data_IF_632711036643
#
_entry.id   IF_632711036643
#
_cell.length_a   1.000
_cell.length_b   1.000
_cell.length_c   1.000
_cell.angle_alpha   90.00
_cell.angle_beta   90.00
_cell.angle_gamma   90.00
#
_symmetry.space_group_name_H-M   'P 1'
#
loop_
_entity.id
_entity.type
_entity.pdbx_description
1 polymer ?
#
# COMPACT_ATOMS: atom_id res chain seq x y z
N UNK A 1 -24.73 21.31 -9.92
CA UNK A 1 -24.62 22.52 -9.87
C UNK A 1 -24.13 23.43 -11.47
N UNK A 2 -24.31 24.75 -11.38
CA UNK A 2 -23.27 25.28 -12.67
C UNK A 2 -22.85 26.76 -12.10
N UNK A 3 -21.51 26.74 -12.68
CA UNK A 3 -20.68 27.95 -12.62
C UNK A 3 -22.22 29.25 -13.48
N UNK A 4 -22.05 30.32 -12.86
CA UNK A 4 -23.12 31.63 -13.56
C UNK A 4 -22.32 32.82 -13.75
N UNK A 5 -22.91 34.09 -14.34
CA UNK A 5 -22.04 34.83 -14.17
C UNK A 5 -23.66 35.96 -14.52
N UNK A 6 -23.75 37.07 -13.72
CA UNK A 6 -24.41 38.01 -13.66
C UNK A 6 -23.82 39.25 -13.72
N UNK A 7 -25.26 40.55 -14.30
CA UNK A 7 -24.74 41.75 -13.94
C UNK A 7 -25.10 42.21 -12.24
N UNK A 8 -23.48 42.78 -11.58
CA UNK A 8 -23.62 43.02 -10.03
C UNK A 8 -23.21 44.39 -10.11
N UNK A 9 -24.46 45.48 -10.19
CA UNK A 9 -24.01 46.68 -9.85
C UNK A 9 -23.07 47.05 -10.91
N UNK A 10 -21.27 47.79 -10.73
CA UNK A 10 -20.91 47.98 -12.19
C UNK A 10 -19.91 46.84 -12.51
N UNK A 11 -20.31 45.86 -12.04
CA UNK A 11 -19.19 44.28 -12.57
C UNK A 11 -20.15 43.16 -12.77
N UNK A 12 -19.04 42.49 -12.98
CA UNK A 12 -19.65 40.76 -13.17
C UNK A 12 -19.80 40.25 -12.17
N UNK A 13 -20.55 39.99 -11.83
CA UNK A 13 -20.14 39.16 -10.20
C UNK A 13 -20.69 37.42 -10.61
N UNK A 14 -20.03 36.23 -9.85
CA UNK A 14 -20.10 35.12 -10.32
C UNK A 14 -20.79 34.38 -8.92
N UNK A 15 -21.40 33.03 -9.47
CA UNK A 15 -21.81 32.29 -8.59
C UNK A 15 -22.48 30.82 -8.46
N UNK A 16 -22.71 30.30 -8.00
CA UNK A 16 -22.80 28.77 -8.04
C UNK A 16 -24.41 28.75 -8.35
N UNK A 17 -24.81 27.74 -9.23
CA UNK A 17 -26.40 27.84 -8.79
C UNK A 17 -26.96 26.38 -9.22
N UNK A 18 -28.53 26.25 -8.90
CA UNK A 18 -28.86 24.95 -9.40
C UNK A 18 -28.98 24.92 -11.23
N UNK A 19 -29.07 23.87 -11.78
CA UNK A 19 -28.57 23.84 -13.31
C UNK A 19 -29.53 23.67 -13.79
N UNK A 20 -30.43 23.24 -13.45
CA UNK A 20 -31.99 22.45 -14.01
C UNK A 20 -33.32 23.94 -13.31
N UNK A 21 -32.96 24.31 -12.75
CA UNK A 21 -34.27 25.83 -12.56
C UNK A 21 -33.31 26.92 -13.21
N UNK A 22 -31.91 27.05 -13.31
CA UNK A 22 -31.28 27.72 -14.59
C UNK A 22 -31.73 27.66 -16.08
N UNK A 23 -31.64 26.37 -16.21
CA UNK A 23 -31.80 26.11 -18.02
C UNK A 23 -33.73 25.97 -18.20
N UNK A 24 -34.20 25.66 -17.27
CA UNK A 24 -35.53 24.43 -17.22
C UNK A 24 -36.30 25.44 -16.45
N UNK A 25 -36.18 26.49 -15.96
CA UNK A 25 -37.29 27.33 -14.99
C UNK A 25 -37.67 26.48 -13.72
N UNK A 26 -38.50 27.36 -13.15
CA UNK A 26 -38.93 27.30 -11.64
C UNK A 26 -39.53 26.34 -11.62
N UNK A 27 -40.66 25.67 -12.65
CA UNK A 27 -41.70 24.63 -12.96
C UNK A 27 -40.58 23.42 -12.60
N UNK A 28 -39.53 23.30 -13.08
CA UNK A 28 -38.95 22.05 -13.07
C UNK A 28 -38.28 22.15 -11.87
N UNK A 29 -37.69 23.00 -11.15
CA UNK A 29 -36.77 22.95 -9.74
C UNK A 29 -37.12 24.18 -9.24
N UNK A 30 -37.58 24.39 -8.13
CA UNK A 30 -37.26 25.52 -6.84
C UNK A 30 -36.49 25.77 -6.77
N UNK A 31 -35.57 25.07 -6.62
CA UNK A 31 -34.40 25.37 -5.95
C UNK A 31 -33.28 26.86 -6.65
N UNK A 32 -33.70 28.61 -6.16
CA UNK A 32 -33.27 29.76 -6.61
C UNK A 32 -31.83 29.66 -5.54
N UNK A 33 -31.50 29.09 -5.02
CA UNK A 33 -30.09 29.37 -4.01
C UNK A 33 -28.66 29.90 -5.20
N UNK A 34 -28.48 30.64 -4.61
CA UNK A 34 -27.35 31.38 -5.53
C UNK A 34 -26.17 31.77 -4.28
N UNK A 35 -25.36 30.92 -4.53
CA UNK A 35 -24.02 31.01 -3.64
C UNK A 35 -22.80 31.97 -4.44
N UNK A 36 -21.96 32.82 -3.97
CA UNK A 36 -21.40 33.71 -4.51
C UNK A 36 -19.85 32.56 -4.91
N UNK A 37 -19.28 32.57 -5.87
CA UNK A 37 -18.32 31.37 -6.10
C UNK A 37 -17.13 31.74 -5.53
N UNK A 38 -16.24 32.66 -4.72
CA UNK A 38 -15.80 32.71 -3.81
C UNK A 38 -16.06 32.27 -2.47
N UNK A 39 -16.87 32.21 -2.09
CA UNK A 39 -17.25 31.87 -0.99
C UNK A 39 -17.90 30.03 -1.11
N UNK A 40 -18.35 29.86 -1.61
CA UNK A 40 -18.14 28.23 -1.47
C UNK A 40 -16.77 27.70 -1.41
N UNK A 41 -16.05 27.96 -2.44
CA UNK A 41 -14.69 27.49 -2.64
C UNK A 41 -14.14 27.50 -1.48
N UNK A 42 -14.00 29.19 -0.99
CA UNK A 42 -13.11 29.09 0.38
C UNK A 42 -13.74 27.91 1.26
N UNK A 43 -15.08 27.86 1.57
CA UNK A 43 -15.65 26.48 2.32
C UNK A 43 -14.87 25.32 2.12
N UNK A 44 -15.36 25.08 0.83
CA UNK A 44 -14.53 23.47 0.36
C UNK A 44 -12.88 24.08 0.41
N UNK A 45 -12.32 24.64 0.07
CA UNK A 45 -10.74 24.46 0.57
C UNK A 45 -10.57 24.41 2.00
N UNK A 46 -11.05 25.77 2.62
CA UNK A 46 -11.32 25.06 4.16
C UNK A 46 -11.19 23.84 4.82
N UNK A 47 -12.66 23.16 4.11
CA UNK A 47 -12.95 22.08 4.82
C UNK A 47 -11.96 20.93 4.36
N UNK A 48 -11.29 21.24 3.39
CA UNK A 48 -10.18 20.03 2.65
C UNK A 48 -9.28 20.06 3.48
N UNK A 49 -8.91 21.90 3.86
CA UNK A 49 -8.19 22.26 5.07
C UNK A 49 -8.03 21.25 6.14
N UNK A 50 -8.84 21.42 6.91
CA UNK A 50 -9.30 20.98 7.67
C UNK A 50 -9.54 19.51 8.06
N UNK A 51 -10.29 18.59 6.84
CA UNK A 51 -9.73 17.35 6.58
C UNK A 51 -8.43 16.98 6.54
N UNK A 52 -7.54 17.13 6.55
CA UNK A 52 -6.29 17.23 6.29
C UNK A 52 -5.58 17.48 8.13
N UNK A 53 -6.37 17.30 8.61
CA UNK A 53 -5.38 17.46 10.07
C UNK A 53 -4.52 16.64 10.47
N UNK A 54 -3.52 17.07 11.26
CA UNK A 54 -2.38 16.51 11.89
C UNK A 54 -2.69 14.73 12.50
N UNK A 55 -3.82 15.00 13.08
CA UNK A 55 -4.56 13.58 13.68
C UNK A 55 -4.68 12.16 12.68
N UNK A 56 -5.44 13.01 11.73
CA UNK A 56 -5.55 12.09 10.48
C UNK A 56 -4.93 11.41 9.84
N UNK A 57 -4.09 12.65 9.45
CA UNK A 57 -2.71 11.73 8.66
C UNK A 57 -2.15 10.39 9.75
N UNK A 58 -1.76 11.07 10.94
CA UNK A 58 -1.12 10.24 11.78
C UNK A 58 -2.04 9.26 11.67
N UNK A 59 -3.18 8.64 11.91
CA UNK A 59 -3.56 7.66 11.84
C UNK A 59 -3.77 7.00 11.41
N UNK A 60 -3.92 7.46 9.69
CA UNK A 60 -3.78 6.72 8.71
C UNK A 60 -2.40 6.22 8.33
N UNK A 61 -1.23 6.90 8.41
CA UNK A 61 -0.19 6.42 8.49
C UNK A 61 -0.12 5.17 9.27
N UNK A 62 -0.06 5.34 10.45
CA UNK A 62 -0.08 3.85 11.58
C UNK A 62 -1.00 3.09 11.42
N UNK A 63 -2.23 3.23 10.61
CA UNK A 63 -2.91 2.11 9.85
C UNK A 63 -2.17 1.79 8.81
N UNK A 64 -1.11 2.26 7.71
CA UNK A 64 -0.95 1.71 6.85
C UNK A 64 0.37 0.89 7.28
N UNK A 65 1.05 1.69 8.21
CA UNK A 65 2.44 0.71 8.85
C UNK A 65 1.68 -0.52 9.25
N UNK A 66 0.99 -0.72 10.04
CA UNK A 66 0.32 -1.85 10.70
C UNK A 66 -0.27 -2.59 10.02
N UNK A 67 -0.89 -2.31 8.35
CA UNK A 67 -0.84 -3.54 7.50
C UNK A 67 0.15 -3.69 6.80
N UNK A 68 0.91 -3.17 6.96
CA UNK A 68 2.58 -3.76 6.23
C UNK A 68 3.50 -4.68 6.86
N UNK A 69 3.27 -4.59 8.67
CA UNK A 69 3.58 -4.86 9.27
C UNK A 69 3.05 -5.82 9.70
N UNK A 70 2.08 -6.66 10.01
CA UNK A 70 0.96 -7.64 9.87
C UNK A 70 1.27 -8.61 8.14
N UNK A 71 1.68 -7.86 7.29
CA UNK A 71 1.78 -9.51 5.88
C UNK A 71 3.23 -10.21 6.35
N UNK A 72 3.99 -9.85 6.91
CA UNK A 72 5.15 -11.13 6.62
C UNK A 72 5.51 -11.54 8.30
N UNK A 73 4.94 -11.78 9.33
CA UNK A 73 5.23 -11.77 10.53
C UNK A 73 5.53 -13.78 10.53
N UNK A 74 4.25 -14.21 10.27
CA UNK A 74 4.38 -15.61 10.15
C UNK A 74 5.41 -16.32 9.04
N UNK A 75 5.54 -15.34 7.66
CA UNK A 75 5.83 -15.75 6.94
C UNK A 75 7.88 -15.71 6.65
N UNK A 76 8.09 -14.58 6.88
CA UNK A 76 9.75 -14.04 7.53
C UNK A 76 9.91 -15.76 8.85
N UNK A 77 9.32 -16.08 9.53
CA UNK A 77 9.93 -17.40 10.82
C UNK A 77 10.03 -18.33 9.78
N UNK A 78 8.97 -18.30 8.62
CA UNK A 78 8.65 -19.96 7.87
C UNK A 78 10.07 -20.38 6.81
N UNK A 79 10.86 -19.21 6.15
CA UNK A 79 11.77 -19.00 4.98
C UNK A 79 12.78 -19.59 5.67
N UNK A 80 13.67 -18.87 6.68
CA UNK A 80 14.88 -19.37 7.38
C UNK A 80 14.98 -20.39 8.00
N UNK A 81 13.54 -21.18 8.41
CA UNK A 81 13.64 -22.58 8.38
C UNK A 81 13.77 -23.66 7.48
N UNK A 82 12.49 -23.11 6.50
CA UNK A 82 12.78 -24.01 5.23
C UNK A 82 14.40 -24.40 4.49
N UNK A 83 14.63 -22.65 5.01
CA UNK A 83 16.34 -22.82 3.89
C UNK A 83 17.13 -23.45 5.22
N UNK A 84 17.26 -23.61 6.52
CA UNK A 84 17.70 -24.43 7.57
C UNK A 84 17.66 -25.99 7.25
N UNK A 85 16.24 -26.26 6.85
CA UNK A 85 16.14 -27.83 6.53
C UNK A 85 16.70 -28.40 5.21
N UNK A 86 16.51 -27.31 3.94
CA UNK A 86 17.17 -27.59 2.62
C UNK A 86 18.53 -28.00 3.15
N UNK A 87 19.60 -27.11 3.70
CA UNK A 87 20.94 -27.18 4.57
C UNK A 87 21.19 -28.32 5.14
N UNK A 88 20.32 -28.51 5.40
CA UNK A 88 20.43 -30.07 6.63
C UNK A 88 20.09 -31.06 5.30
N UNK A 89 18.74 -31.38 4.48
CA UNK A 89 18.86 -32.23 4.05
C UNK A 89 20.20 -32.54 2.77
N UNK A 90 20.53 -31.61 2.19
CA UNK A 90 21.55 -31.75 1.57
C UNK A 90 23.19 -32.42 1.91
N UNK A 91 23.20 -31.63 3.39
CA UNK A 91 24.46 -32.36 3.99
C UNK A 91 24.26 -33.91 4.29
N UNK A 92 22.83 -34.39 4.24
CA UNK A 92 23.17 -35.59 4.66
C UNK A 92 23.10 -36.27 3.42
N UNK A 93 22.04 -36.08 2.06
CA UNK A 93 22.46 -36.44 1.19
C UNK A 93 23.93 -36.53 0.65
N UNK A 94 25.01 -35.36 0.84
CA UNK A 94 26.60 -35.72 0.45
C UNK A 94 27.25 -36.64 1.34
N UNK A 95 27.18 -36.95 2.56
CA UNK A 95 26.92 -37.62 3.84
C UNK A 95 27.12 -39.30 3.00
N UNK A 96 25.80 -39.71 2.51
CA UNK A 96 25.22 -40.64 2.28
C UNK A 96 25.82 -40.94 0.50
N UNK A 97 25.76 -39.88 -0.49
CA UNK A 97 26.84 -40.03 -1.62
C UNK A 97 28.54 -40.41 -1.45
N UNK A 98 28.72 -39.78 -0.03
CA UNK A 98 30.17 -39.94 0.10
C UNK A 98 30.37 -41.77 0.75
N UNK A 99 29.14 -41.97 1.89
CA UNK A 99 29.44 -43.21 2.15
C UNK A 99 29.42 -44.54 0.88
N UNK A 100 29.08 -44.44 -0.16
CA UNK A 100 28.27 -44.82 -1.09
C UNK A 100 29.41 -45.01 -1.91
N UNK A 101 30.41 -43.91 -2.49
CA UNK A 101 31.43 -43.84 -2.81
C UNK A 101 33.20 -44.24 -2.19
N UNK A 102 32.90 -44.49 -1.22
CA UNK A 102 34.23 -45.30 -0.42
C UNK A 102 33.73 -46.30 0.00
N UNK A 103 32.79 -47.47 -0.19
CA UNK A 103 32.88 -48.55 -0.17
C UNK A 103 32.40 -48.55 1.10
N UNK A 104 32.12 -47.35 2.36
CA UNK A 104 31.71 -47.72 3.37
C UNK A 104 31.50 -49.40 3.65
N UNK A 105 32.01 -50.43 4.62
CA UNK A 105 31.66 -51.78 4.37
C UNK A 105 30.58 -51.82 5.76
N UNK A 106 29.67 -51.03 5.96
CA UNK A 106 28.33 -51.81 7.42
C UNK A 106 27.86 -52.80 6.32
N UNK A 107 27.00 -53.42 7.49
CA UNK A 107 25.82 -54.44 6.74
C UNK A 107 24.51 -53.93 6.61
N UNK A 108 25.05 -52.45 5.58
CA UNK A 108 23.86 -51.92 5.10
C UNK A 108 24.04 -52.14 3.54
N UNK A 109 22.82 -52.79 2.69
CA UNK A 109 22.88 -53.32 1.81
C UNK A 109 23.30 -52.26 0.53
N UNK A 110 23.89 -51.90 -0.51
CA UNK A 110 24.10 -50.73 -1.50
C UNK A 110 22.42 -50.15 -2.00
N UNK A 111 21.25 -51.22 -2.21
CA UNK A 111 20.19 -50.77 -2.39
C UNK A 111 19.20 -50.01 -1.44
N UNK A 112 19.47 -50.08 -0.07
CA UNK A 112 18.94 -49.64 1.17
C UNK A 112 19.79 -47.98 0.75
N UNK A 113 21.10 -48.01 0.99
CA UNK A 113 21.40 -46.63 0.81
C UNK A 113 20.90 -45.64 -0.74
N UNK A 114 20.90 -46.37 -1.53
CA UNK A 114 20.46 -45.78 -2.88
C UNK A 114 18.77 -45.33 -2.53
N UNK A 115 17.96 -46.31 -1.75
CA UNK A 115 16.75 -45.82 -1.38
C UNK A 115 16.64 -44.95 -0.40
N UNK A 116 17.65 -44.70 0.75
CA UNK A 116 17.53 -43.82 1.54
C UNK A 116 17.68 -41.91 0.71
N UNK A 117 18.97 -42.56 -0.16
CA UNK A 117 19.34 -41.29 -1.12
C UNK A 117 18.26 -40.23 -2.04
N UNK A 118 17.17 -41.52 -2.73
CA UNK A 118 16.11 -41.06 -3.00
C UNK A 118 15.10 -40.54 -2.33
N UNK A 119 14.65 -40.98 -1.07
CA UNK A 119 14.03 -40.22 0.04
C UNK A 119 14.72 -39.19 0.33
N UNK A 120 15.72 -38.63 0.50
CA UNK A 120 16.03 -37.34 1.21
C UNK A 120 16.19 -36.39 0.36
N UNK A 121 16.32 -36.29 -1.55
CA UNK A 121 16.20 -35.81 -2.57
C UNK A 121 15.24 -35.28 -2.89
N UNK A 122 13.89 -36.75 -2.71
CA UNK A 122 12.67 -35.81 -2.78
C UNK A 122 12.03 -35.07 -1.91
N UNK A 123 12.64 -35.31 -0.76
CA UNK A 123 12.48 -34.54 0.46
C UNK A 123 12.46 -33.06 0.17
N UNK A 124 14.26 -32.81 -0.12
CA UNK A 124 14.61 -31.53 -0.63
C UNK A 124 13.99 -30.55 -1.53
N UNK A 125 13.50 -31.42 -2.63
CA UNK A 125 12.87 -31.15 -4.19
C UNK A 125 11.22 -30.24 -3.74
N UNK A 126 10.33 -31.09 -2.82
CA UNK A 126 9.50 -30.58 -2.27
C UNK A 126 9.82 -29.38 -1.57
N UNK A 127 10.30 -29.37 0.18
CA UNK A 127 11.20 -27.81 0.44
C UNK A 127 11.54 -26.93 -0.64
N UNK A 128 12.19 -27.37 -1.79
CA UNK A 128 13.11 -26.29 -2.47
C UNK A 128 11.74 -25.72 -3.49
N UNK A 129 10.67 -26.62 -3.54
CA UNK A 129 9.54 -25.94 -4.32
C UNK A 129 8.35 -25.14 -3.65
N UNK A 130 8.27 -25.83 -2.39
CA UNK A 130 7.45 -24.60 -1.31
C UNK A 130 8.28 -23.67 -1.38
N UNK A 131 10.15 -23.43 -0.86
CA UNK A 131 10.65 -21.99 -0.48
C UNK A 131 10.24 -21.12 -2.12
N UNK A 132 9.97 -21.72 -3.04
CA UNK A 132 10.19 -21.14 -4.35
C UNK A 132 8.36 -20.58 -4.86
N UNK A 133 7.08 -21.34 -3.96
CA UNK A 133 6.43 -20.54 -3.79
C UNK A 133 5.97 -19.47 -2.87
N UNK A 134 6.72 -19.52 -2.01
CA UNK A 134 6.69 -18.28 -1.06
C UNK A 134 7.13 -16.98 -2.33
N UNK A 135 6.78 -15.95 -1.40
CA UNK A 135 7.68 -14.52 -2.33
C UNK A 135 8.76 -14.04 -2.10
N UNK A 136 9.46 -13.96 -2.68
CA UNK A 136 10.83 -13.46 -1.98
C UNK A 136 10.10 -12.78 -1.40
N UNK A 137 10.71 -12.22 -0.18
CA UNK A 137 11.02 -10.97 0.51
C UNK A 137 11.43 -9.77 -0.48
N UNK A 138 10.34 -8.76 -0.99
CA UNK A 138 10.74 -8.43 -1.00
C UNK A 138 10.88 -7.03 -0.23
N UNK A 139 12.40 -7.18 0.06
CA UNK A 139 13.43 -6.38 1.40
C UNK A 139 12.23 -5.36 1.64
N UNK A 140 11.18 -6.06 3.03
CA UNK A 140 10.70 -4.66 3.56
C UNK A 140 12.25 -3.63 3.66
N UNK A 141 12.21 -2.72 3.09
CA UNK A 141 12.78 -1.71 3.58
C UNK A 141 12.41 -1.51 4.97
N UNK A 142 13.84 -1.64 5.70
CA UNK A 142 13.06 -1.90 7.24
C UNK A 142 12.32 0.33 7.10
N UNK A 143 11.20 0.58 7.45
CA UNK A 143 10.77 1.60 6.73
C UNK A 143 10.82 2.22 8.28
N UNK A 144 11.58 3.12 8.30
CA UNK A 144 12.06 4.20 9.51
C UNK A 144 10.46 4.77 9.35
N UNK A 145 9.24 4.30 10.71
CA UNK A 145 8.18 4.76 10.69
C UNK A 145 8.13 5.75 11.22
N UNK A 146 9.31 6.57 11.79
CA UNK A 146 9.66 7.84 12.20
C UNK A 146 9.99 8.82 11.19
N UNK A 147 10.43 8.39 10.50
CA UNK A 147 10.87 9.09 8.68
C UNK A 147 10.00 9.18 7.63
N UNK A 148 9.24 8.12 7.99
CA UNK A 148 7.84 7.67 6.65
C UNK A 148 6.31 8.76 7.19
N UNK A 149 6.28 8.77 8.69
CA UNK A 149 5.08 9.72 9.42
C UNK A 149 5.51 10.92 9.03
N UNK A 150 7.16 11.53 9.80
CA UNK A 150 7.13 13.00 9.30
C UNK A 150 7.39 13.46 7.73
N UNK A 151 7.75 12.60 6.50
CA UNK A 151 7.59 13.07 5.18
C UNK A 151 6.15 13.26 4.77
N UNK A 152 5.11 12.20 5.31
CA UNK A 152 3.58 12.32 5.41
C UNK A 152 3.15 13.60 5.45
N UNK A 153 3.66 13.92 6.84
CA UNK A 153 3.00 14.73 8.02
C UNK A 153 3.65 16.54 6.65
N UNK A 154 4.71 16.48 6.42
CA UNK A 154 5.36 17.63 5.74
C UNK A 154 4.63 18.13 4.46
N UNK A 155 4.17 16.81 3.66
CA UNK A 155 3.55 16.80 2.57
C UNK A 155 1.75 17.05 2.75
N UNK A 156 1.35 16.62 3.54
CA UNK A 156 -0.30 17.33 4.02
C UNK A 156 0.09 18.76 4.32
N UNK A 157 1.20 19.52 5.27
CA UNK A 157 0.99 20.80 5.79
C UNK A 157 1.14 21.76 4.23
N UNK A 158 1.99 20.91 3.96
CA UNK A 158 2.29 21.93 2.23
C UNK A 158 1.10 21.69 1.39
N UNK A 159 0.31 20.57 1.40
CA UNK A 159 -1.02 20.81 0.54
C UNK A 159 -1.77 21.61 1.13
N UNK A 160 -1.86 21.54 2.29
CA UNK A 160 -2.96 22.25 2.93
C UNK A 160 -2.47 24.30 2.59
N UNK A 161 -1.29 24.46 2.92
CA UNK A 161 -0.24 25.40 2.47
C UNK A 161 -0.72 25.66 1.15
N UNK A 162 -0.88 25.38 0.46
CA UNK A 162 -1.04 25.28 -1.08
C UNK A 162 -2.34 25.55 -1.31
N UNK A 163 -3.27 25.03 -1.04
CA UNK A 163 -5.22 25.39 -1.08
C UNK A 163 -5.88 26.04 -0.33
N UNK A 164 -4.63 26.63 0.67
CA UNK A 164 -4.87 28.16 1.68
C UNK A 164 -5.14 29.17 0.41
N UNK A 165 -3.54 29.57 0.21
CA UNK A 165 -2.95 29.84 -1.31
C UNK A 165 -3.17 30.83 -1.95
N UNK A 166 -3.92 29.34 -2.61
CA UNK A 166 -4.10 29.86 -4.24
C UNK A 166 -5.96 28.75 -4.26
N UNK A 167 -6.48 29.73 -4.18
CA UNK A 167 -8.22 28.79 -3.91
C UNK A 167 -8.73 28.51 -5.31
N UNK A 168 -8.32 29.63 -5.88
CA UNK A 168 -8.46 29.23 -7.72
C UNK A 168 -7.73 27.88 -8.52
N UNK A 169 -6.35 28.16 -8.07
CA UNK A 169 -5.75 26.86 -8.45
C UNK A 169 -6.15 25.25 -8.01
N UNK A 170 -6.85 25.12 -6.56
CA UNK A 170 -7.66 24.31 -5.92
C UNK A 170 -8.61 23.68 -6.73
N UNK A 171 -9.22 24.58 -7.99
CA UNK A 171 -10.82 24.06 -8.81
C UNK A 171 -10.30 23.55 -10.01
N UNK A 172 -8.98 23.61 -10.69
CA UNK A 172 -8.47 22.85 -11.19
C UNK A 172 -8.31 21.40 -11.02
N UNK A 173 -7.45 21.38 -9.40
CA UNK A 173 -7.09 20.03 -9.44
C UNK A 173 -8.30 19.40 -8.51
N UNK A 174 -9.43 19.91 -8.56
CA UNK A 174 -10.97 18.87 -7.83
C UNK A 174 -11.74 18.76 -9.11
#
# INVERSE_FOLDING_TARGET
>A
MIAMSRHHGRRRGYFYGCANNWKRGPAICRNTVRIPQEALDRAVVDAMANALDSELVEAAVEQALTRLSETPQEEADRRPTLEREIAEARRQEQRLADAIAQGTSGDTPPEALITALRAEEMRRKVMEQELATQPQPTAVVSLDRVRVARELRTRAEDMRGLLLRQPEHAREIL
#
